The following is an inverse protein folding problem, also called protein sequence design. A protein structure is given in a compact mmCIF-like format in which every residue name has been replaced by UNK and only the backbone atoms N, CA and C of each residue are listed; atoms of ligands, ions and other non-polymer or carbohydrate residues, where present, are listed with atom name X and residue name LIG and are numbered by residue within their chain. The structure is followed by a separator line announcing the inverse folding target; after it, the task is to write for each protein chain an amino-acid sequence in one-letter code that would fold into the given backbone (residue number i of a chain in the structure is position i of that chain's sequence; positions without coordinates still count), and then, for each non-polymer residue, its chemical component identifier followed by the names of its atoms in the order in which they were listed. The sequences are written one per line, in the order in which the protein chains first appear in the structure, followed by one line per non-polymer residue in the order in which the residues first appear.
data_IF_023217803097
#
_entry.id   IF_023217803097
#
_cell.length_a   1.000
_cell.length_b   1.000
_cell.length_c   1.000
_cell.angle_alpha   90.00
_cell.angle_beta   90.00
_cell.angle_gamma   90.00
#
_symmetry.space_group_name_H-M   'P 1'
#
loop_
_entity.id
_entity.type
_entity.pdbx_description
1 polymer ?
#
# COMPACT_ATOMS: atom_id res chain seq x y z
N UNK A 1 -27.49 -22.80 -3.61
CA UNK A 1 -26.87 -20.83 -3.67
C UNK A 1 -27.12 -20.54 -2.31
N UNK A 2 -26.18 -19.89 -2.28
CA UNK A 2 -25.96 -18.89 -1.22
C UNK A 2 -27.15 -18.12 -1.03
N UNK A 3 -27.42 -17.41 0.39
CA UNK A 3 -28.62 -16.56 0.74
C UNK A 3 -28.16 -14.99 -0.75
N UNK A 4 -29.26 -14.57 -0.63
CA UNK A 4 -28.95 -13.65 -1.83
C UNK A 4 -28.19 -12.31 -0.83
N UNK A 5 -28.33 -12.22 0.19
CA UNK A 5 -27.76 -10.96 1.07
C UNK A 5 -26.44 -11.39 0.90
N UNK A 6 -26.01 -12.56 1.49
CA UNK A 6 -24.49 -13.03 1.61
C UNK A 6 -23.58 -12.50 0.02
N UNK A 7 -24.78 -12.65 -1.02
CA UNK A 7 -24.15 -12.58 -2.50
C UNK A 7 -24.28 -11.74 -2.98
N UNK A 8 -24.59 -10.11 -2.82
CA UNK A 8 -24.68 -8.57 -2.39
C UNK A 8 -23.53 -8.15 -1.65
N UNK A 9 -23.41 -8.44 -0.36
CA UNK A 9 -22.33 -8.47 0.49
C UNK A 9 -20.66 -8.72 0.06
N UNK A 10 -21.20 -9.88 -0.52
CA UNK A 10 -19.46 -10.50 -1.46
C UNK A 10 -19.32 -9.47 -2.77
N UNK A 11 -20.28 -9.01 -3.60
CA UNK A 11 -19.89 -8.38 -4.84
C UNK A 11 -19.54 -6.96 -4.28
N UNK A 12 -20.20 -6.40 -2.94
CA UNK A 12 -19.30 -5.24 -2.02
C UNK A 12 -17.93 -5.41 -2.29
N UNK A 13 -17.91 -6.24 -1.44
CA UNK A 13 -16.19 -6.65 -1.44
C UNK A 13 -15.52 -6.97 -2.17
N UNK A 14 -16.11 -7.82 -3.26
CA UNK A 14 -15.07 -7.49 -4.66
C UNK A 14 -14.85 -6.35 -5.24
N UNK A 15 -15.60 -5.07 -5.20
CA UNK A 15 -15.78 -4.34 -5.86
C UNK A 15 -14.36 -3.60 -4.92
N UNK A 16 -14.53 -3.61 -3.49
CA UNK A 16 -13.66 -2.64 -2.36
C UNK A 16 -12.22 -3.51 -3.00
N UNK A 17 -12.36 -4.44 -3.05
CA UNK A 17 -10.71 -5.52 -3.23
C UNK A 17 -9.96 -4.84 -4.52
N UNK A 18 -10.97 -4.77 -5.60
CA UNK A 18 -10.20 -4.11 -6.87
C UNK A 18 -9.71 -2.82 -6.70
N UNK A 19 -11.01 -1.98 -5.87
CA UNK A 19 -10.78 -0.52 -5.83
C UNK A 19 -8.97 -0.34 -4.83
N UNK A 20 -8.37 -1.32 -4.01
CA UNK A 20 -7.59 -1.47 -3.29
C UNK A 20 -6.56 -2.00 -3.98
N UNK A 21 -6.41 -2.59 -4.81
CA UNK A 21 -5.47 -3.08 -6.35
C UNK A 21 -5.22 -1.81 -6.97
N UNK A 22 -6.03 -0.97 -7.42
CA UNK A 22 -6.15 0.04 -8.21
C UNK A 22 -5.11 1.41 -7.17
N UNK A 23 -5.59 1.62 -6.13
CA UNK A 23 -4.70 2.42 -5.03
C UNK A 23 -3.16 1.98 -5.26
N UNK A 24 -3.46 0.83 -4.44
CA UNK A 24 -1.55 -0.03 -4.91
C UNK A 24 -1.29 0.26 -6.34
N UNK A 25 -1.56 -0.12 -7.51
CA UNK A 25 -1.19 0.29 -9.05
C UNK A 25 -0.83 1.95 -8.54
N UNK A 26 -1.96 2.84 -8.86
CA UNK A 26 -0.52 4.23 -8.74
C UNK A 26 -0.13 4.47 -7.87
N UNK A 27 0.09 3.95 -6.61
CA UNK A 27 1.29 3.86 -5.66
C UNK A 27 2.51 3.38 -6.25
N UNK A 28 2.59 2.45 -6.77
CA UNK A 28 3.79 1.83 -7.65
C UNK A 28 4.20 2.71 -8.65
N UNK A 29 3.49 3.50 -9.84
CA UNK A 29 3.67 4.24 -10.86
C UNK A 29 4.34 5.70 -10.24
N UNK A 30 3.92 6.33 -8.84
CA UNK A 30 4.40 7.24 -8.00
C UNK A 30 5.78 6.71 -7.53
N UNK A 31 5.68 5.78 -7.43
CA UNK A 31 6.68 5.33 -6.40
C UNK A 31 8.35 5.19 -7.90
N UNK A 32 7.91 4.71 -8.70
CA UNK A 32 8.73 4.55 -10.13
C UNK A 32 9.41 6.03 -10.53
N UNK A 33 8.24 6.65 -10.57
CA UNK A 33 8.50 8.25 -11.07
C UNK A 33 9.36 9.05 -10.14
N UNK A 34 9.23 8.71 -9.08
CA UNK A 34 10.36 8.77 -7.76
C UNK A 34 11.55 8.46 -7.94
N UNK A 35 11.77 7.23 -8.22
CA UNK A 35 13.00 6.60 -8.46
C UNK A 35 13.71 7.34 -9.91
N UNK A 36 12.76 7.53 -10.86
CA UNK A 36 13.56 8.27 -11.75
C UNK A 36 13.86 9.63 -11.69
N UNK A 37 13.19 10.13 -11.02
CA UNK A 37 13.66 11.99 -10.25
C UNK A 37 14.97 11.57 -9.35
N UNK A 38 14.74 10.82 -8.58
CA UNK A 38 16.40 10.28 -7.43
C UNK A 38 17.65 10.61 -8.06
N UNK A 39 17.11 9.26 -9.31
CA UNK A 39 18.54 8.56 -10.45
C UNK A 39 18.49 9.53 -11.29
N UNK A 40 18.00 10.81 -11.71
CA UNK A 40 18.44 11.71 -12.05
C UNK A 40 19.21 12.86 -11.80
N UNK A 41 18.40 12.68 -10.36
CA UNK A 41 19.92 13.61 -9.65
C UNK A 41 20.23 13.03 -8.36
N UNK A 42 21.38 11.61 -8.69
CA UNK A 42 22.37 10.89 -8.34
C UNK A 42 22.09 10.20 -6.65
N UNK A 43 20.78 10.51 -6.60
CA UNK A 43 20.24 10.27 -5.06
C UNK A 43 20.20 8.82 -5.10
N UNK A 44 20.23 8.33 -3.81
CA UNK A 44 19.94 6.84 -3.59
C UNK A 44 18.84 6.25 -3.88
N UNK A 45 18.18 5.72 -4.30
CA UNK A 45 17.29 4.94 -4.38
C UNK A 45 15.99 4.33 -3.24
N UNK A 46 16.59 3.90 -2.06
CA UNK A 46 16.01 3.58 -0.99
C UNK A 46 16.53 4.98 -0.41
N UNK A 47 15.90 4.76 1.18
CA UNK A 47 16.04 5.34 2.22
C UNK A 47 15.59 4.95 3.52
N UNK A 48 16.16 4.77 4.42
CA UNK A 48 15.91 3.71 5.24
C UNK A 48 15.18 4.25 6.32
N UNK A 49 15.54 5.65 6.74
CA UNK A 49 14.79 6.35 7.65
C UNK A 49 13.46 6.83 7.10
N UNK A 50 13.43 7.39 5.79
CA UNK A 50 12.50 7.43 5.02
C UNK A 50 11.23 6.37 5.39
N UNK A 51 11.64 5.00 5.17
CA UNK A 51 10.84 4.02 5.72
C UNK A 51 10.30 3.81 6.83
N UNK A 52 11.23 3.85 7.88
CA UNK A 52 10.89 3.86 9.16
C UNK A 52 9.48 4.91 9.71
N UNK A 53 10.03 6.05 9.21
CA UNK A 53 8.79 7.65 9.41
C UNK A 53 7.46 7.44 8.42
N UNK A 54 7.65 6.43 7.27
CA UNK A 54 6.11 6.01 6.94
C UNK A 54 5.61 4.62 7.63
N UNK A 55 6.07 3.71 7.75
CA UNK A 55 5.59 2.93 8.41
C UNK A 55 5.14 3.13 9.85
N UNK A 56 5.97 4.04 10.59
CA UNK A 56 5.22 4.44 11.95
C UNK A 56 3.86 5.60 12.05
N UNK A 57 3.78 6.87 10.57
CA UNK A 57 2.45 7.39 10.31
C UNK A 57 1.32 6.09 10.10
N UNK A 58 1.71 5.47 8.79
CA UNK A 58 0.60 4.26 8.54
C UNK A 58 0.12 3.72 9.67
N UNK A 59 1.11 2.86 10.45
CA UNK A 59 0.20 2.30 11.56
C UNK A 59 -0.53 3.86 12.61
N UNK A 60 -0.38 4.50 12.97
CA UNK A 60 -1.23 5.32 13.43
C UNK A 60 -1.93 6.17 13.21
N UNK A 61 -2.22 6.31 11.34
CA UNK A 61 -3.31 6.31 11.17
C UNK A 61 -4.25 5.31 10.78
N UNK A 62 -3.70 3.82 10.79
CA UNK A 62 -4.58 2.77 10.71
C UNK A 62 -5.19 2.70 11.94
N UNK A 63 -4.52 2.89 13.22
CA UNK A 63 -5.22 2.54 14.70
C UNK A 63 -6.45 4.28 14.59
N UNK A 64 -6.47 5.24 14.52
CA UNK A 64 -7.41 6.03 14.45
C UNK A 64 -8.61 5.72 13.28
N UNK A 65 -8.43 4.67 12.82
CA UNK A 65 -9.94 4.31 11.58
C UNK A 65 -10.46 2.94 11.99
N UNK A 66 -9.55 2.36 13.45
CA UNK A 66 -10.12 1.31 13.89
C UNK A 66 -9.43 -0.04 13.49
N UNK A 67 -8.52 0.43 12.26
CA UNK A 67 -7.65 -1.11 11.91
C UNK A 67 -6.92 -1.71 12.46
N UNK A 68 -6.21 -2.55 13.16
CA UNK A 68 -4.91 -3.11 13.35
C UNK A 68 -3.36 -2.56 13.34
N UNK A 69 -2.87 -1.44 13.87
CA UNK A 69 -1.93 -1.13 13.42
C UNK A 69 -0.53 -2.44 12.80
N UNK A 70 -1.02 -3.37 13.27
CA UNK A 70 -0.24 -4.59 12.67
C UNK A 70 -0.35 -4.94 11.65
N UNK A 71 -1.73 -4.86 10.82
CA UNK A 71 -2.58 -5.47 9.92
C UNK A 71 -1.32 -4.33 8.79
N UNK A 72 -2.14 -2.83 9.23
CA UNK A 72 -1.40 -2.31 8.71
C UNK A 72 0.19 -1.93 7.98
N UNK A 73 0.89 -2.58 8.89
CA UNK A 73 2.72 -2.86 9.17
C UNK A 73 2.67 -3.67 7.82
N UNK A 74 1.79 -5.02 8.07
CA UNK A 74 1.95 -5.92 7.15
C UNK A 74 2.00 -5.67 5.66
N UNK A 75 0.70 -4.78 5.27
CA UNK A 75 0.15 -4.32 4.31
C UNK A 75 1.47 -3.39 3.79
N UNK A 76 2.18 -2.79 4.38
CA UNK A 76 2.74 -1.48 3.69
C UNK A 76 4.16 -2.35 3.53
N UNK A 77 4.48 -2.90 4.96
CA UNK A 77 5.86 -3.68 4.34
C UNK A 77 5.57 -4.12 2.67
N UNK A 78 4.80 -5.33 2.48
CA UNK A 78 4.75 -6.17 1.72
C UNK A 78 4.90 -5.39 0.01
N UNK A 79 4.14 -3.91 0.64
CA UNK A 79 3.80 -2.93 -0.75
C UNK A 79 6.10 -2.09 -0.70
N UNK A 80 6.15 -1.84 0.13
CA UNK A 80 7.58 -1.20 0.16
C UNK A 80 9.04 -2.78 -0.27
N UNK A 81 8.54 -4.05 0.07
CA UNK A 81 9.38 -4.67 -0.61
C UNK A 81 9.04 -4.97 -2.49
N UNK A 82 8.07 -4.84 -2.72
CA UNK A 82 7.77 -4.85 -4.27
C UNK A 82 8.37 -3.57 -4.88
N UNK A 83 8.32 -2.46 -3.48
CA UNK A 83 8.87 -1.36 -4.84
C UNK A 83 10.64 -1.39 -4.76
N UNK A 84 11.27 -2.29 -3.74
CA UNK A 84 12.65 -2.57 -3.73
C UNK A 84 12.84 -3.46 -4.93
N UNK A 85 12.49 -4.57 -5.29
CA UNK A 85 12.56 -5.59 -6.35
C UNK A 85 12.35 -5.22 -7.63
N UNK A 86 11.71 -4.23 -7.65
CA UNK A 86 11.88 -3.73 -9.46
C UNK A 86 13.03 -2.74 -9.68
N UNK A 87 13.84 -3.27 -10.57
CA UNK A 87 14.85 -2.60 -11.16
C UNK A 87 14.59 -1.72 -12.53
#
# INVERSE_FOLDING_TARGET
MPPADVSETRRDLDELDHALLDLVARRRALVGALFAKKRALGLPRVDAAREVELLADRRAYAERLGVPAELAEVIFRAILEDSHTRT
#
